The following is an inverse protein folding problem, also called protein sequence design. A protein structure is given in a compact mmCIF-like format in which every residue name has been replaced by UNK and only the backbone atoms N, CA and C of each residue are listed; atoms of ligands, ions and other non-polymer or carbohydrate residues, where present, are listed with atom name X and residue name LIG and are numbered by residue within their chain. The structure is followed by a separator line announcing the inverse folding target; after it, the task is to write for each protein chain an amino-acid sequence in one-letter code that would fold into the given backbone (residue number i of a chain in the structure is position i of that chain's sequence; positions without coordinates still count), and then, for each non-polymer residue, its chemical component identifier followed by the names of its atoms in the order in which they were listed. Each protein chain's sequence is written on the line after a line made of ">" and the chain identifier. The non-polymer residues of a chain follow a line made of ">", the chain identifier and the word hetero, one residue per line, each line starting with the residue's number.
data_IF_773619171291
#
_entry.id   IF_773619171291
#
_cell.length_a   1.000
_cell.length_b   1.000
_cell.length_c   1.000
_cell.angle_alpha   90.00
_cell.angle_beta   90.00
_cell.angle_gamma   90.00
#
_symmetry.space_group_name_H-M   'P 1'
#
loop_
_entity.id
_entity.type
_entity.pdbx_description
1 polymer ?
#
# COMPACT_ATOMS: atom_id res chain seq x y z
N UNK A 1 27.11 23.10 -26.34
CA UNK A 1 27.16 21.92 -25.89
C UNK A 1 26.89 21.41 -24.76
N UNK A 2 25.64 20.61 -24.57
CA UNK A 2 25.27 19.78 -23.94
C UNK A 2 26.24 18.68 -22.93
N UNK A 3 25.87 18.87 -21.69
CA UNK A 3 26.61 18.03 -20.48
C UNK A 3 25.71 16.74 -20.35
N UNK A 4 25.94 15.91 -20.71
CA UNK A 4 25.39 14.54 -20.39
C UNK A 4 24.55 14.67 -19.29
N UNK A 5 23.30 14.02 -19.30
CA UNK A 5 22.67 13.40 -18.07
C UNK A 5 23.24 11.85 -17.76
N UNK A 6 24.23 11.81 -16.21
CA UNK A 6 24.48 10.54 -15.94
C UNK A 6 23.15 9.77 -16.01
N UNK A 7 22.75 9.10 -16.66
CA UNK A 7 21.99 7.84 -16.83
C UNK A 7 22.49 6.52 -15.50
N UNK A 8 21.82 7.45 -14.66
CA UNK A 8 22.59 6.32 -12.93
C UNK A 8 22.03 4.71 -13.68
N UNK A 9 22.81 4.25 -13.99
CA UNK A 9 22.68 2.37 -14.38
C UNK A 9 21.36 2.26 -13.03
N UNK A 10 20.66 1.48 -12.45
CA UNK A 10 19.92 1.12 -11.43
C UNK A 10 20.66 0.35 -10.68
N UNK A 11 20.97 -0.14 -9.63
CA UNK A 11 21.74 -0.99 -9.04
C UNK A 11 20.76 -2.04 -8.98
N UNK A 12 21.11 -3.16 -8.89
CA UNK A 12 20.31 -4.17 -9.17
C UNK A 12 19.43 -4.24 -7.38
N UNK A 13 18.20 -4.86 -7.82
CA UNK A 13 17.21 -4.54 -6.42
C UNK A 13 17.93 -5.50 -5.45
N UNK A 14 17.59 -5.03 -4.25
CA UNK A 14 18.05 -5.76 -2.49
C UNK A 14 17.10 -6.85 -2.50
N UNK A 15 16.14 -6.31 -2.84
CA UNK A 15 14.99 -7.38 -2.29
C UNK A 15 13.46 -7.16 -3.56
N UNK A 16 12.68 -8.30 -3.63
CA UNK A 16 11.82 -8.37 -4.45
C UNK A 16 10.73 -9.12 -4.01
N UNK A 17 9.67 -8.22 -3.77
CA UNK A 17 8.05 -8.33 -3.02
C UNK A 17 7.24 -9.10 -4.55
N UNK A 18 6.92 -9.61 -4.24
CA UNK A 18 5.50 -10.31 -4.65
C UNK A 18 3.88 -9.70 -3.88
N UNK A 19 3.12 -8.96 -4.86
CA UNK A 19 2.13 -9.13 -4.33
C UNK A 19 1.33 -9.44 -5.18
N UNK A 20 0.18 -9.96 -4.25
CA UNK A 20 -1.45 -10.48 -4.89
C UNK A 20 -1.96 -9.85 -4.32
N UNK A 21 -3.35 -9.77 -5.04
CA UNK A 21 -4.54 -8.85 -5.06
C UNK A 21 -5.35 -10.51 -5.07
N UNK A 22 -6.73 -9.76 -3.62
CA UNK A 22 -7.56 -10.95 -3.57
C UNK A 22 -8.95 -10.33 -3.03
N UNK A 23 -10.05 -10.40 -3.35
CA UNK A 23 -11.33 -10.27 -2.89
C UNK A 23 -11.95 -11.06 -1.68
N UNK A 24 -13.03 -10.49 -0.58
CA UNK A 24 -13.95 -11.35 -0.26
C UNK A 24 -14.72 -11.68 -1.52
N UNK A 25 -15.50 -12.94 -1.54
CA UNK A 25 -15.78 -13.61 -2.75
C UNK A 25 -17.74 -13.07 -3.19
N UNK A 26 -17.80 -12.70 -2.22
CA UNK A 26 -19.09 -12.15 -2.21
C UNK A 26 -19.22 -10.78 -1.07
N UNK A 27 -20.60 -10.20 -1.46
CA UNK A 27 -21.27 -9.19 -0.46
C UNK A 27 -22.23 -8.83 -0.82
N UNK A 28 -22.72 -9.31 0.73
CA UNK A 28 -24.52 -9.74 1.13
C UNK A 28 -25.11 -8.47 1.32
N UNK A 29 -26.37 -8.44 0.75
CA UNK A 29 -27.36 -7.35 0.74
C UNK A 29 -28.36 -7.29 1.60
N UNK A 30 -28.30 -8.66 2.49
CA UNK A 30 -29.25 -8.79 3.44
C UNK A 30 -28.75 -8.31 4.41
N UNK A 31 -27.08 -8.03 4.94
CA UNK A 31 -26.71 -7.71 5.94
C UNK A 31 -26.43 -6.17 5.64
N UNK A 32 -26.72 -5.47 6.35
CA UNK A 32 -26.72 -3.81 6.57
C UNK A 32 -25.11 -3.49 6.83
N UNK A 33 -24.20 -4.68 7.40
CA UNK A 33 -23.18 -4.37 8.02
C UNK A 33 -21.82 -5.02 7.95
N UNK A 34 -22.59 -5.36 6.02
CA UNK A 34 -21.65 -5.92 5.31
C UNK A 34 -20.25 -5.64 4.53
N UNK A 35 -19.24 -6.12 4.52
CA UNK A 35 -17.80 -5.15 4.17
C UNK A 35 -17.47 -6.07 3.13
N UNK A 36 -16.89 -5.48 2.06
CA UNK A 36 -16.07 -5.84 0.68
C UNK A 36 -14.84 -5.95 1.52
N UNK A 37 -13.90 -6.63 1.28
CA UNK A 37 -12.53 -7.03 1.90
C UNK A 37 -11.64 -6.97 0.93
N UNK A 38 -10.85 -5.93 0.30
CA UNK A 38 -9.98 -6.03 -0.31
C UNK A 38 -8.41 -6.07 0.09
N UNK A 39 -8.17 -7.95 -0.49
CA UNK A 39 -6.81 -7.79 0.69
C UNK A 39 -5.55 -8.04 -0.69
N UNK A 40 -4.62 -7.64 -0.22
CA UNK A 40 -3.19 -7.44 -0.44
C UNK A 40 -1.98 -8.53 0.44
N UNK A 41 -1.39 -9.83 -0.36
CA UNK A 41 -0.91 -10.36 0.13
C UNK A 41 0.78 -10.27 -0.39
N UNK A 42 1.92 -9.83 0.70
CA UNK A 42 3.31 -9.44 0.36
C UNK A 42 3.74 -10.87 0.82
N UNK A 43 5.02 -11.16 -0.77
CA UNK A 43 5.66 -12.41 -0.32
C UNK A 43 7.53 -11.53 -0.47
N UNK A 44 8.54 -11.52 0.33
CA UNK A 44 9.40 -11.74 -0.19
C UNK A 44 10.34 -13.21 -1.22
N UNK A 45 10.52 -12.84 -2.20
CA UNK A 45 10.87 -13.87 -3.28
C UNK A 45 12.10 -14.02 -3.55
N UNK A 46 12.82 -12.87 -3.40
CA UNK A 46 14.53 -12.56 -3.39
C UNK A 46 14.92 -11.67 -2.72
N UNK A 47 15.84 -11.88 -1.86
CA UNK A 47 16.60 -11.29 -0.76
C UNK A 47 18.38 -11.09 -0.70
N UNK A 48 18.25 -9.92 -0.47
CA UNK A 48 20.34 -9.83 -0.63
C UNK A 48 20.18 -10.51 1.11
N UNK A 49 19.70 -10.41 2.08
CA UNK A 49 19.94 -10.73 3.30
C UNK A 49 18.75 -11.87 3.38
N UNK A 50 18.86 -13.30 2.70
CA UNK A 50 18.18 -14.21 3.28
C UNK A 50 17.99 -14.57 4.53
N UNK A 51 16.15 -14.68 4.74
CA UNK A 51 15.55 -15.34 5.84
C UNK A 51 15.14 -13.70 6.51
N UNK A 52 15.69 -12.55 6.20
CA UNK A 52 15.54 -11.16 7.12
C UNK A 52 14.54 -10.64 6.81
N UNK A 53 13.37 -10.25 7.67
CA UNK A 53 12.46 -9.78 7.71
C UNK A 53 12.43 -8.10 6.58
N UNK A 54 11.93 -7.55 6.03
CA UNK A 54 11.76 -6.37 5.41
C UNK A 54 10.46 -5.38 5.88
N UNK A 55 11.31 -4.08 6.56
CA UNK A 55 9.93 -3.56 6.45
C UNK A 55 9.62 -2.63 6.24
N UNK A 56 8.23 -1.93 5.48
CA UNK A 56 7.69 -0.62 5.14
C UNK A 56 7.40 0.23 5.64
N UNK A 57 7.47 1.17 5.44
CA UNK A 57 6.25 2.24 5.34
C UNK A 57 5.19 2.35 4.65
N UNK A 58 4.05 2.09 4.52
CA UNK A 58 2.38 2.14 4.02
C UNK A 58 2.05 3.30 3.36
N UNK A 59 2.67 4.92 3.71
CA UNK A 59 2.11 5.67 4.18
C UNK A 59 2.05 6.28 2.46
N UNK A 60 0.86 6.83 1.90
CA UNK A 60 0.56 6.83 0.32
C UNK A 60 0.40 5.79 -0.82
N UNK A 61 1.09 4.70 -0.33
CA UNK A 61 1.54 2.90 -1.23
C UNK A 61 -0.37 2.28 -0.75
N UNK A 62 -0.37 1.24 -1.76
CA UNK A 62 -1.51 0.45 -1.68
C UNK A 62 -2.09 -0.21 -0.55
N UNK A 63 -0.80 -0.04 0.55
CA UNK A 63 -1.08 -0.61 1.98
C UNK A 63 -1.08 0.25 3.07
N UNK A 64 -1.80 1.20 2.54
CA UNK A 64 -2.03 2.10 3.88
C UNK A 64 -3.36 1.96 3.95
N UNK A 65 -3.92 1.17 5.17
CA UNK A 65 -5.28 1.32 5.71
C UNK A 65 -5.62 2.39 6.70
N UNK A 66 -6.02 3.14 6.23
CA UNK A 66 -6.80 4.19 7.30
C UNK A 66 -8.14 3.92 7.92
N UNK A 67 -7.64 4.21 9.22
CA UNK A 67 -9.09 3.92 10.28
C UNK A 67 -10.31 5.04 9.84
N UNK A 68 -11.35 4.29 9.96
CA UNK A 68 -12.88 4.88 9.31
C UNK A 68 -12.70 6.21 9.51
N UNK A 69 -12.44 6.75 10.32
CA UNK A 69 -12.55 8.00 11.21
C UNK A 69 -11.70 9.14 11.28
N UNK A 70 -10.49 8.54 10.63
CA UNK A 70 -9.47 9.66 10.71
C UNK A 70 -9.63 11.24 9.63
N UNK A 71 -10.27 10.93 9.10
CA UNK A 71 -11.00 12.39 8.00
C UNK A 71 -9.89 12.57 6.75
N UNK A 72 -8.93 11.84 6.82
CA UNK A 72 -7.93 11.94 5.61
C UNK A 72 -8.73 11.13 4.64
N UNK A 73 -8.57 11.07 3.13
CA UNK A 73 -8.92 10.45 2.02
C UNK A 73 -7.64 9.32 1.96
N UNK A 74 -8.61 7.85 2.02
CA UNK A 74 -7.83 6.95 1.47
C UNK A 74 -7.62 6.87 0.58
N UNK A 75 -6.97 5.43 0.57
CA UNK A 75 -5.54 5.05 -1.12
C UNK A 75 -6.75 4.67 -2.11
N UNK A 76 -8.07 4.10 -1.66
CA UNK A 76 -8.73 3.78 -2.51
C UNK A 76 -9.19 4.98 -3.52
N UNK A 77 -9.91 5.83 -2.21
CA UNK A 77 -10.25 7.09 -3.17
C UNK A 77 -8.84 8.12 -3.71
N UNK A 78 -7.80 7.61 -3.57
CA UNK A 78 -6.69 8.29 -4.39
C UNK A 78 -6.05 7.33 -5.43
N UNK A 79 -6.96 6.41 -5.59
CA UNK A 79 -6.72 5.77 -6.94
C UNK A 79 -5.50 4.26 -7.34
N UNK A 80 -4.96 4.27 -5.60
CA UNK A 80 -4.42 2.92 -5.44
C UNK A 80 -5.08 1.45 -5.59
N UNK A 81 -6.40 0.99 -6.19
CA UNK A 81 -7.05 0.77 -6.81
C UNK A 81 -8.11 1.31 -7.89
N UNK A 82 -8.46 0.38 -8.93
CA UNK A 82 -9.56 1.07 -9.71
C UNK A 82 -10.97 1.34 -9.58
N UNK A 83 -11.85 1.35 -10.24
CA UNK A 83 -13.15 1.41 -10.25
C UNK A 83 -13.55 0.01 -9.86
N UNK A 84 -14.65 -0.35 -9.07
CA UNK A 84 -15.58 -1.75 -9.14
C UNK A 84 -16.50 -2.12 -10.74
N UNK A 85 -15.44 -2.59 -11.52
CA UNK A 85 -16.29 -2.74 -13.30
C UNK A 85 -16.84 -3.71 -12.71
N UNK A 86 -17.98 -3.34 -13.42
CA UNK A 86 -19.19 -4.16 -13.93
C UNK A 86 -18.21 -5.54 -14.22
N UNK A 87 -19.03 -6.67 -14.20
CA UNK A 87 -18.29 -8.07 -15.40
C UNK A 87 -19.30 -7.64 -16.70
N UNK A 88 -20.59 -7.17 -16.37
CA UNK A 88 -21.65 -7.15 -17.95
C UNK A 88 -21.00 -6.79 -18.45
N UNK A 89 -19.70 -5.47 -18.52
CA UNK A 89 -19.73 -4.59 -19.90
C UNK A 89 -20.20 -3.23 -19.87
N UNK A 90 -21.18 -3.26 -18.84
CA UNK A 90 -22.03 -1.89 -18.93
C UNK A 90 -21.35 -0.75 -17.84
N UNK A 91 -21.13 -0.06 -18.64
CA UNK A 91 -20.23 0.97 -17.63
C UNK A 91 -20.80 1.86 -17.15
N UNK A 92 -22.15 1.78 -17.23
CA UNK A 92 -22.95 2.55 -16.36
C UNK A 92 -22.98 1.63 -14.64
N UNK A 93 -22.98 0.91 -14.61
CA UNK A 93 -23.15 -0.12 -13.28
C UNK A 93 -21.75 0.15 -12.78
N UNK A 94 -20.55 0.55 -13.37
CA UNK A 94 -19.25 0.95 -12.38
C UNK A 94 -19.70 2.02 -10.91
N UNK A 95 -18.95 1.52 -10.18
CA UNK A 95 -18.92 2.06 -8.69
C UNK A 95 -17.20 2.62 -8.63
N UNK A 96 -17.97 4.05 -8.51
CA UNK A 96 -16.58 4.87 -8.78
C UNK A 96 -16.07 4.59 -7.10
N UNK A 97 -14.98 4.37 -6.40
CA UNK A 97 -14.35 4.39 -5.35
C UNK A 97 -13.75 6.01 -5.45
N UNK A 98 -13.04 6.68 -5.90
CA UNK A 98 -13.15 7.76 -6.01
C UNK A 98 -11.68 8.29 -6.99
N UNK A 99 -10.95 9.15 -7.35
CA UNK A 99 -9.67 9.26 -7.67
C UNK A 99 -9.43 11.27 -7.68
N UNK A 100 -8.13 11.27 -6.18
CA UNK A 100 -8.51 12.45 -5.67
C UNK A 100 -6.82 12.15 -5.68
N UNK A 101 -5.97 13.55 -6.54
CA UNK A 101 -4.92 13.82 -6.42
C UNK A 101 -4.78 14.94 -6.03
N UNK A 102 -4.45 14.78 -3.92
CA UNK A 102 -4.02 15.53 -2.79
C UNK A 102 -2.37 15.70 -2.56
N UNK A 103 -2.57 16.93 -2.23
CA UNK A 103 -1.08 17.28 -1.44
C UNK A 103 -1.38 16.99 -0.28
N UNK A 104 0.24 15.77 -0.30
CA UNK A 104 -0.30 15.14 1.43
C UNK A 104 0.69 16.01 2.14
N UNK A 105 0.83 16.69 3.36
CA UNK A 105 1.58 17.59 4.22
C UNK A 105 1.83 16.89 5.19
N UNK A 106 2.86 16.63 6.10
CA UNK A 106 2.96 16.38 7.44
C UNK A 106 3.22 17.33 8.26
N UNK A 107 2.59 17.57 9.09
CA UNK A 107 2.47 18.70 10.26
C UNK A 107 4.01 18.23 11.16
N UNK A 108 4.22 17.40 11.59
CA UNK A 108 5.08 17.30 12.11
C UNK A 108 6.34 17.45 11.41
N UNK A 109 7.72 18.06 12.70
CA UNK A 109 9.06 18.39 12.10
C UNK A 109 10.20 17.28 12.82
N UNK A 110 9.56 15.86 13.70
CA UNK A 110 10.03 15.05 14.45
C UNK A 110 11.22 14.65 13.00
N UNK A 111 12.24 13.79 13.44
CA UNK A 111 12.73 12.75 12.32
C UNK A 111 12.55 11.88 12.64
N UNK A 112 11.66 11.27 13.53
CA UNK A 112 11.83 9.67 13.51
C UNK A 112 9.97 9.72 13.61
N UNK A 113 10.08 8.88 12.52
CA UNK A 113 8.78 8.43 11.61
C UNK A 113 7.42 7.87 12.35
N UNK A 114 7.87 7.60 13.90
CA UNK A 114 6.75 7.03 14.49
C UNK A 114 5.89 8.18 14.94
N UNK A 115 6.89 9.59 15.11
CA UNK A 115 6.21 10.66 15.76
C UNK A 115 5.57 11.40 14.39
N UNK A 116 5.70 10.78 13.66
CA UNK A 116 4.80 11.69 12.41
C UNK A 116 3.94 10.58 11.46
N UNK A 117 3.18 9.82 12.35
CA UNK A 117 1.77 9.39 12.24
C UNK A 117 2.28 8.42 11.49
N UNK A 118 3.15 7.54 11.17
CA UNK A 118 3.67 6.87 9.85
C UNK A 118 3.18 5.38 10.32
N UNK A 119 3.03 5.06 9.36
CA UNK A 119 2.68 3.40 9.47
C UNK A 119 3.54 2.59 8.89
N UNK A 120 3.62 1.52 9.13
CA UNK A 120 4.51 0.43 9.04
C UNK A 120 3.87 -1.36 9.12
N UNK A 121 4.17 -1.83 8.09
CA UNK A 121 4.26 -3.18 8.04
C UNK A 121 5.83 -4.33 7.87
N UNK A 122 5.87 -5.47 8.61
CA UNK A 122 6.95 -6.53 8.12
C UNK A 122 6.23 -7.01 7.62
N UNK A 123 7.13 -7.52 6.43
CA UNK A 123 7.16 -8.36 5.49
C UNK A 123 7.96 -9.79 6.02
N UNK A 124 7.75 -10.59 6.59
CA UNK A 124 8.71 -12.10 6.59
C UNK A 124 9.95 -12.48 6.18
N UNK A 125 10.66 -12.54 6.47
CA UNK A 125 11.59 -13.03 5.46
C UNK A 125 12.28 -14.70 5.14
N UNK A 126 11.23 -15.10 5.49
CA UNK A 126 11.27 -16.59 5.80
C UNK A 126 10.36 -17.70 4.37
N UNK A 127 9.62 -16.63 3.70
CA UNK A 127 8.70 -17.05 2.73
C UNK A 127 7.59 -17.17 3.12
N UNK A 128 7.35 -16.74 3.82
CA UNK A 128 5.65 -16.64 4.46
C UNK A 128 5.49 -15.29 4.28
N UNK A 129 3.78 -15.37 4.37
CA UNK A 129 3.41 -13.94 3.58
C UNK A 129 3.01 -12.90 4.74
N UNK A 130 2.90 -11.64 4.29
CA UNK A 130 2.28 -10.25 5.37
C UNK A 130 1.21 -10.08 4.75
N UNK A 131 -0.35 -9.45 4.70
CA UNK A 131 -1.76 -9.29 4.75
C UNK A 131 -2.32 -7.80 5.34
N UNK A 132 -2.27 -7.15 3.92
CA UNK A 132 -2.84 -5.94 4.22
C UNK A 132 -4.19 -5.77 4.10
N UNK A 133 -5.31 -5.53 4.60
CA UNK A 133 -6.92 -5.71 4.08
C UNK A 133 -7.59 -4.28 4.39
N UNK A 134 -8.23 -4.09 3.38
CA UNK A 134 -8.89 -2.65 3.24
C UNK A 134 -10.32 -3.30 3.74
N UNK A 135 -10.78 -3.04 4.35
CA UNK A 135 -12.50 -3.34 4.69
C UNK A 135 -13.57 -1.98 4.01
N UNK A 136 -14.23 -2.45 3.41
CA UNK A 136 -15.10 -0.90 2.78
C UNK A 136 -16.60 -1.67 3.24
N UNK A 137 -16.85 -1.17 3.78
CA UNK A 137 -18.50 -1.02 4.42
C UNK A 137 -19.19 0.22 3.22
N UNK A 138 -20.54 -0.49 2.92
CA UNK A 138 -21.47 0.04 2.31
C UNK A 138 -21.51 1.95 1.62
N UNK A 139 -21.41 2.37 2.84
CA UNK A 139 -21.28 3.83 2.86
C UNK A 139 -19.79 4.01 2.27
N UNK A 140 -19.02 3.45 2.30
CA UNK A 140 -17.46 3.76 1.90
C UNK A 140 -17.80 3.24 0.44
N UNK A 141 -18.11 2.17 -0.14
CA UNK A 141 -18.45 1.45 -1.24
C UNK A 141 -18.71 2.55 -2.20
N UNK A 142 -20.32 3.11 -1.64
CA UNK A 142 -21.26 4.29 -2.29
C UNK A 142 -20.31 5.60 -2.33
N UNK A 143 -19.94 6.07 -1.21
CA UNK A 143 -19.04 7.45 -0.82
C UNK A 143 -18.97 8.23 -2.30
N UNK A 144 -18.23 7.80 -3.05
CA UNK A 144 -17.90 8.56 -4.46
C UNK A 144 -18.39 7.91 -5.89
N UNK A 145 -19.53 7.06 -5.67
CA UNK A 145 -20.24 6.44 -6.79
C UNK A 145 -20.48 7.78 -7.70
N UNK A 146 -21.34 8.54 -7.29
CA UNK A 146 -22.03 9.78 -8.20
C UNK A 146 -23.27 9.26 -8.01
N UNK A 147 -23.96 8.77 -8.75
CA UNK A 147 -25.58 8.65 -9.07
C UNK A 147 -25.58 6.84 -8.31
N UNK A 148 -25.24 6.07 -8.80
CA UNK A 148 -25.48 4.51 -7.98
C UNK A 148 -25.51 4.84 -6.88
N UNK A 149 -26.23 3.69 -6.27
CA UNK A 149 -26.24 3.14 -4.40
C UNK A 149 -26.61 1.91 -4.36
N UNK A 150 -26.54 1.75 -2.97
CA UNK A 150 -27.08 0.00 -2.60
C UNK A 150 -28.03 -0.32 -3.45
N UNK A 151 -29.17 0.40 -3.52
CA UNK A 151 -30.41 -0.34 -3.34
C UNK A 151 -30.44 -0.38 -5.62
N UNK A 152 -29.54 -0.33 -5.94
CA UNK A 152 -29.51 -0.47 -7.52
C UNK A 152 -28.95 -1.68 -7.61
N UNK A 153 -27.84 -2.22 -6.97
CA UNK A 153 -27.53 -3.28 -6.89
C UNK A 153 -28.85 -5.14 -6.83
N UNK A 154 -28.26 -5.35 -7.82
CA UNK A 154 -29.58 -6.82 -7.41
C UNK A 154 -28.43 -8.03 -7.11
N UNK A 155 -28.85 -9.17 -6.78
CA UNK A 155 -27.98 -10.44 -6.76
C UNK A 155 -27.24 -11.14 -7.84
N UNK A 156 -26.28 -11.45 -7.69
CA UNK A 156 -26.25 -12.20 -9.28
C UNK A 156 -24.45 -11.14 -10.05
N UNK A 157 -25.51 -9.87 -9.06
CA UNK A 157 -23.86 -8.98 -10.21
C UNK A 157 -22.61 -9.26 -10.06
N UNK A 158 -21.86 -8.94 -10.39
CA UNK A 158 -20.58 -9.60 -10.17
C UNK A 158 -19.59 -8.39 -10.75
N UNK A 159 -19.00 -7.48 -9.80
CA UNK A 159 -17.75 -6.88 -10.01
C UNK A 159 -16.52 -7.07 -9.73
N UNK A 160 -15.31 -6.50 -10.74
CA UNK A 160 -13.94 -6.84 -10.92
C UNK A 160 -13.04 -5.37 -10.26
N UNK A 161 -11.89 -5.65 -9.86
CA UNK A 161 -11.58 -4.58 -9.18
C UNK A 161 -9.96 -4.89 -9.57
N UNK A 162 -8.66 -3.88 -9.68
CA UNK A 162 -7.55 -4.09 -10.16
C UNK A 162 -6.95 -3.06 -9.10
N UNK A 163 -5.36 -3.88 -8.97
CA UNK A 163 -4.65 -2.75 -8.08
C UNK A 163 -3.57 -1.46 -9.55
N UNK A 164 -3.96 -0.69 -8.59
CA UNK A 164 -2.95 0.14 -9.88
C UNK A 164 -1.43 0.34 -9.06
N UNK A 165 -0.58 -0.58 -9.87
CA UNK A 165 0.48 -0.49 -10.05
C UNK A 165 1.80 0.26 -10.05
N UNK A 166 1.12 1.92 -9.96
CA UNK A 166 1.88 2.83 -9.46
C UNK A 166 1.73 3.36 -7.79
N UNK A 167 0.78 2.31 -7.34
CA UNK A 167 1.14 2.46 -5.96
C UNK A 167 1.72 1.23 -5.18
N UNK A 168 2.26 0.34 -6.09
CA UNK A 168 3.28 -0.60 -5.45
C UNK A 168 4.45 0.46 -5.45
N UNK A 169 4.71 0.49 -4.05
CA UNK A 169 5.97 1.58 -3.79
C UNK A 169 5.65 1.62 -2.05
N UNK A 170 6.97 2.19 -1.51
CA UNK A 170 7.22 2.82 -0.61
C UNK A 170 7.97 3.93 -0.55
N UNK A 171 8.15 4.91 0.55
CA UNK A 171 8.45 5.72 0.93
C UNK A 171 9.83 5.64 1.18
N UNK A 172 9.90 4.65 2.34
CA UNK A 172 11.29 4.20 3.02
C UNK A 172 10.74 2.68 3.38
N UNK A 173 12.28 2.07 3.84
CA UNK A 173 11.83 0.75 4.19
C UNK A 173 13.46 0.38 4.81
N UNK A 174 13.29 -0.62 5.60
CA UNK A 174 15.05 -0.98 6.04
C UNK A 174 14.52 -2.63 6.40
N UNK A 175 15.74 -3.45 6.47
CA UNK A 175 15.81 -4.67 6.64
C UNK A 175 15.24 -4.84 8.72
N UNK A 176 14.78 -5.65 8.51
CA UNK A 176 13.81 -6.14 10.40
C UNK A 176 12.92 -5.89 10.46
N UNK A 177 12.38 -6.75 11.42
CA UNK A 177 11.09 -6.99 12.05
C UNK A 177 10.41 -5.74 13.27
N UNK A 178 9.29 -5.60 12.92
CA UNK A 178 8.80 -4.31 13.83
C UNK A 178 8.44 -4.95 15.29
N UNK A 179 8.21 -5.77 15.53
CA UNK A 179 8.27 -6.98 16.76
C UNK A 179 9.47 -7.40 17.90
N UNK A 180 10.50 -6.79 16.82
CA UNK A 180 11.74 -7.77 17.33
C UNK A 180 12.80 -6.55 17.05
N UNK A 181 13.56 -6.85 15.92
CA UNK A 181 14.62 -5.94 15.71
C UNK A 181 14.51 -4.76 15.85
N UNK A 182 13.57 -4.03 15.20
CA UNK A 182 13.25 -2.89 15.38
C UNK A 182 12.01 -1.88 16.72
N UNK A 183 11.87 -3.24 17.71
CA UNK A 183 10.90 -2.57 18.59
C UNK A 183 11.01 -1.56 19.23
N UNK A 184 12.26 -1.43 19.86
CA UNK A 184 12.41 -0.24 20.49
C UNK A 184 13.66 0.58 20.31
N UNK A 185 13.35 0.91 18.63
CA UNK A 185 14.07 1.72 18.28
C UNK A 185 14.04 3.08 17.28
N UNK A 186 14.15 3.92 17.11
CA UNK A 186 13.46 4.73 16.34
C UNK A 186 13.87 4.74 15.08
N UNK A 187 12.85 5.23 13.78
CA UNK A 187 12.72 4.78 12.55
C UNK A 187 13.06 6.30 11.90
N UNK A 188 14.20 6.64 11.53
CA UNK A 188 14.69 7.90 11.45
C UNK A 188 14.28 8.57 9.47
N UNK A 189 13.88 9.08 9.33
CA UNK A 189 13.23 9.82 8.09
C UNK A 189 14.10 9.69 6.82
N UNK A 190 15.20 9.88 7.17
CA UNK A 190 16.29 9.65 6.17
C UNK A 190 16.26 8.43 5.99
N UNK A 191 16.41 8.04 4.83
CA UNK A 191 16.85 6.79 4.19
C UNK A 191 18.19 7.11 3.32
N UNK A 192 18.80 6.00 2.63
CA UNK A 192 19.72 6.40 1.55
C UNK A 192 19.01 6.58 0.06
N UNK A 193 19.75 7.07 -0.81
CA UNK A 193 19.13 7.49 -2.21
C UNK A 193 19.37 8.98 -2.78
N UNK A 194 18.73 8.81 -4.09
CA UNK A 194 19.35 10.47 -5.11
C UNK A 194 18.44 11.29 -4.49
N UNK A 195 17.52 11.71 -3.76
CA UNK A 195 16.49 12.74 -3.54
C UNK A 195 17.07 13.17 -2.13
N UNK A 196 17.66 12.40 -1.35
CA UNK A 196 17.63 13.24 -0.14
C UNK A 196 19.06 13.50 0.31
N UNK A 197 19.08 14.41 0.90
CA UNK A 197 20.12 15.18 1.79
C UNK A 197 21.61 14.01 2.26
N UNK A 198 22.69 14.14 2.39
CA UNK A 198 23.51 13.81 2.77
C UNK A 198 22.97 12.75 4.41
N UNK A 199 23.36 11.65 4.60
CA UNK A 199 23.66 11.24 5.70
C UNK A 199 23.48 11.35 7.06
N UNK A 200 22.55 12.10 7.83
CA UNK A 200 22.78 12.44 9.41
C UNK A 200 24.49 11.67 10.20
N UNK A 201 25.07 12.58 10.60
CA UNK A 201 26.26 12.08 11.08
C UNK A 201 26.56 12.18 12.76
N UNK A 202 25.19 12.83 13.34
CA UNK A 202 25.19 13.28 14.55
C UNK A 202 25.55 12.50 15.94
N UNK A 203 26.05 12.36 16.65
CA UNK A 203 26.70 11.65 18.08
C UNK A 203 25.52 10.44 18.35
N UNK A 204 24.36 11.43 18.60
CA UNK A 204 23.47 10.62 18.92
C UNK A 204 22.59 9.41 18.06
N UNK A 205 22.92 9.37 16.94
CA UNK A 205 23.01 8.38 15.64
C UNK A 205 23.96 7.11 16.27
N UNK A 206 25.26 7.17 16.87
CA UNK A 206 26.20 5.83 17.07
C UNK A 206 25.99 4.83 18.03
N UNK A 207 25.01 5.13 18.90
CA UNK A 207 24.24 3.70 19.78
C UNK A 207 23.47 3.01 19.48
N UNK A 208 23.28 3.26 18.03
CA UNK A 208 22.03 1.90 17.10
C UNK A 208 20.63 2.33 17.90
N UNK A 209 20.41 3.48 18.36
CA UNK A 209 18.99 3.04 19.36
C UNK A 209 18.55 3.62 17.51
N UNK A 210 18.72 4.54 16.66
CA UNK A 210 18.18 4.60 15.67
C UNK A 210 18.28 3.97 14.15
N UNK A 211 17.38 3.77 13.16
CA UNK A 211 17.22 2.58 11.89
C UNK A 211 17.29 4.12 10.96
N UNK A 212 18.30 3.69 9.84
CA UNK A 212 18.05 4.52 8.44
C UNK A 212 17.22 4.09 7.84
N UNK A 213 16.20 4.34 6.30
CA UNK A 213 15.73 3.82 5.51
C UNK A 213 16.97 3.40 4.73
N UNK A 214 16.53 2.36 3.76
CA UNK A 214 17.65 2.08 2.78
C UNK A 214 17.07 3.08 1.29
N UNK A 215 17.39 2.65 0.11
CA UNK A 215 16.76 3.69 -0.86
C UNK A 215 15.57 2.67 -1.64
N UNK A 216 14.78 3.49 -1.65
CA UNK A 216 13.29 2.89 -2.02
C UNK A 216 13.15 2.01 -3.14
N UNK A 217 14.16 2.56 -3.95
CA UNK A 217 14.34 2.12 -5.59
C UNK A 217 14.54 0.24 -5.65
N UNK A 218 15.67 0.32 -3.93
CA UNK A 218 16.32 -0.62 -4.40
C UNK A 218 15.42 -1.94 -3.91
N UNK A 219 14.15 -1.67 -3.54
CA UNK A 219 13.05 -2.61 -3.18
C UNK A 219 12.22 -2.53 -4.75
N UNK A 220 12.43 -4.02 -5.54
CA UNK A 220 11.29 -4.73 -6.30
C UNK A 220 10.13 -4.77 -6.36
N UNK A 221 9.22 -4.49 -6.48
CA UNK A 221 7.25 -4.76 -6.79
C UNK A 221 7.02 -5.44 -7.94
N UNK A 222 6.32 -6.56 -7.48
CA UNK A 222 5.45 -7.16 -8.60
C UNK A 222 4.26 -7.78 -8.32
N UNK A 223 3.30 -7.61 -8.81
CA UNK A 223 1.87 -7.76 -8.80
C UNK A 223 1.88 -8.87 -9.91
N UNK A 224 1.42 -9.97 -8.82
CA UNK A 224 1.48 -11.39 -9.08
C UNK A 224 0.02 -12.00 -9.53
N UNK A 225 -1.04 -10.86 -9.39
CA UNK A 225 -2.41 -11.31 -9.50
C UNK A 225 -2.80 -11.94 -10.92
N UNK A 226 -3.16 -13.42 -10.85
CA UNK A 226 -3.70 -14.08 -11.51
C UNK A 226 -5.04 -13.03 -12.30
N UNK A 227 -5.08 -12.94 -13.84
CA UNK A 227 -5.77 -11.70 -14.65
C UNK A 227 -5.80 -10.78 -14.57
N UNK A 228 -4.73 -10.55 -13.74
CA UNK A 228 -4.81 -8.83 -12.85
C UNK A 228 -5.98 -7.97 -12.28
N UNK A 229 -6.90 -8.69 -12.29
CA UNK A 229 -8.05 -8.74 -11.71
C UNK A 229 -8.64 -9.12 -10.53
N UNK A 230 -9.14 -9.17 -9.63
CA UNK A 230 -10.18 -9.90 -8.79
C UNK A 230 -11.86 -9.46 -8.61
N UNK A 231 -12.85 -10.89 -8.50
CA UNK A 231 -13.73 -10.56 -8.73
C UNK A 231 -14.76 -10.65 -7.49
N UNK A 232 -15.64 -10.06 -7.26
CA UNK A 232 -16.46 -10.79 -6.18
C UNK A 232 -18.20 -10.33 -6.73
N UNK A 233 -18.81 -10.96 -6.37
CA UNK A 233 -20.56 -11.38 -6.38
C UNK A 233 -21.54 -10.64 -5.17
N UNK A 234 -22.21 -9.64 -6.08
CA UNK A 234 -23.38 -9.30 -5.10
C UNK A 234 -24.83 -10.35 -4.38
N UNK A 235 -24.64 -10.65 -3.17
CA UNK A 235 -25.62 -12.15 -2.85
C UNK A 235 -26.95 -10.96 -1.83
N UNK A 236 -27.31 -12.34 -1.77
CA UNK A 236 -28.33 -11.68 -0.85
C UNK A 236 -28.02 -11.73 0.72
#
# INVERSE_FOLDING_TARGET
>A
MASNGNYFSPSAPQAKINVTLSSSPTLSLSDPNAELHIMLTLKVVASAEEGRPITICTDLSAFDVLDEDCGLIDVLARGAFGVLRSESGDTSKNISLGLFHVRYFTDSTSSDLRERDKRFITIPGDGSSARVVHKLRWERIFKYAGRRKREDLVPGERFKIALNRRFLKTTWWCWGDLESDLKDKHLHVWHAGPFMGPKPEEDTFKDGSWVFGEDPRLLAWEDVTEGRDVSFEIVE
#
